data_IF_893195193792
#
_entry.id   IF_893195193792
#
_cell.length_a   1.000
_cell.length_b   1.000
_cell.length_c   1.000
_cell.angle_alpha   90.00
_cell.angle_beta   90.00
_cell.angle_gamma   90.00
#
_symmetry.space_group_name_H-M   'P 1'
#
loop_
_entity.id
_entity.type
_entity.pdbx_description
1 polymer ?
#
# COMPACT_ATOMS: atom_id res chain seq x y z
N UNK A 1 8.30 42.24 20.12
CA UNK A 1 7.60 40.76 20.09
C UNK A 1 7.05 40.30 18.45
N UNK A 2 8.25 39.65 17.86
CA UNK A 2 7.91 39.61 16.41
C UNK A 2 6.81 37.60 16.58
N UNK A 3 5.24 38.34 16.07
CA UNK A 3 4.88 37.09 15.76
C UNK A 3 5.02 35.89 14.31
N UNK A 4 5.73 34.72 15.23
CA UNK A 4 5.65 33.74 13.96
C UNK A 4 4.60 33.32 13.04
N UNK A 5 4.36 34.15 12.17
CA UNK A 5 2.94 33.50 11.17
C UNK A 5 3.82 31.75 10.87
N UNK A 6 3.06 31.02 11.14
CA UNK A 6 2.91 29.37 10.68
C UNK A 6 2.49 29.29 9.45
N UNK A 7 3.49 29.38 8.40
CA UNK A 7 2.69 29.03 7.23
C UNK A 7 2.16 27.83 6.78
N UNK A 8 0.62 27.55 6.90
CA UNK A 8 0.59 26.34 6.74
C UNK A 8 0.96 26.21 5.42
N UNK A 9 1.59 25.06 5.00
CA UNK A 9 1.75 24.99 3.45
C UNK A 9 0.23 24.03 3.08
N UNK A 10 -0.21 24.67 2.36
CA UNK A 10 -1.38 24.27 1.70
C UNK A 10 -0.52 23.27 0.52
N UNK A 11 -1.19 21.49 0.77
CA UNK A 11 -0.77 20.41 -0.22
C UNK A 11 -1.50 20.58 -1.23
N UNK A 12 -1.39 20.94 -2.46
CA UNK A 12 -2.73 20.58 -3.23
C UNK A 12 -2.58 19.42 -3.56
N UNK A 13 -3.70 18.42 -3.00
CA UNK A 13 -3.81 17.27 -3.17
C UNK A 13 -4.91 17.26 -4.67
N UNK A 14 -4.38 16.48 -5.43
CA UNK A 14 -5.25 16.09 -6.82
C UNK A 14 -6.37 15.04 -6.40
N UNK A 15 -7.57 15.31 -6.52
CA UNK A 15 -8.65 14.41 -6.94
C UNK A 15 -8.71 13.48 -8.23
N UNK A 16 -8.34 12.48 -7.99
CA UNK A 16 -8.94 11.07 -9.57
C UNK A 16 -10.07 12.12 -9.64
N UNK A 17 -10.58 12.40 -10.49
CA UNK A 17 -12.11 12.34 -11.14
C UNK A 17 -12.11 12.21 -12.18
N UNK A 18 -11.45 12.35 -13.34
CA UNK A 18 -11.55 12.25 -14.82
C UNK A 18 -10.22 11.91 -15.20
N UNK A 19 -10.23 10.93 -16.50
CA UNK A 19 -8.68 10.23 -16.94
C UNK A 19 -7.53 11.35 -17.20
N UNK A 20 -7.87 12.57 -17.46
CA UNK A 20 -6.88 13.96 -17.27
C UNK A 20 -6.24 13.76 -16.35
N UNK A 21 -6.76 13.37 -15.27
CA UNK A 21 -5.73 13.84 -13.58
C UNK A 21 -4.89 12.65 -13.44
N UNK A 22 -5.28 11.50 -14.42
CA UNK A 22 -4.28 10.22 -13.88
C UNK A 22 -3.18 10.70 -13.31
N UNK A 23 -2.42 10.96 -14.54
CA UNK A 23 -0.48 11.09 -14.61
C UNK A 23 -0.27 12.14 -13.11
N UNK A 24 -1.13 12.82 -13.11
CA UNK A 24 -0.68 13.81 -11.71
C UNK A 24 -1.28 13.43 -10.26
N UNK A 25 -2.38 12.78 -9.90
CA UNK A 25 -3.01 12.15 -9.19
C UNK A 25 -2.17 10.66 -8.86
N UNK A 26 -1.81 9.71 -9.92
CA UNK A 26 -0.90 8.39 -9.95
C UNK A 26 0.75 8.90 -9.42
N UNK A 27 1.12 10.25 -9.46
CA UNK A 27 2.42 10.46 -9.06
C UNK A 27 2.38 11.13 -8.05
N UNK A 28 1.12 11.72 -7.16
CA UNK A 28 1.44 11.73 -5.74
C UNK A 28 1.80 10.29 -4.96
N UNK A 29 0.59 9.62 -5.41
CA UNK A 29 1.17 8.10 -4.83
C UNK A 29 2.61 7.51 -4.49
N UNK A 30 3.15 7.72 -6.42
CA UNK A 30 4.06 6.47 -6.93
C UNK A 30 5.28 7.79 -5.60
N UNK A 31 5.09 9.31 -5.60
CA UNK A 31 6.19 10.22 -4.82
C UNK A 31 6.25 9.23 -3.47
N UNK A 32 5.00 9.47 -3.10
CA UNK A 32 4.98 8.82 -1.64
C UNK A 32 5.86 7.11 -1.36
N UNK A 33 5.15 6.13 -2.55
CA UNK A 33 5.84 5.01 -2.37
C UNK A 33 6.73 4.82 -2.90
N UNK A 34 7.73 5.37 -3.45
CA UNK A 34 9.31 5.69 -3.50
C UNK A 34 9.73 6.40 -2.24
N UNK A 35 9.18 7.28 -1.40
CA UNK A 35 10.04 7.74 -0.22
C UNK A 35 9.80 6.38 0.96
N UNK A 36 8.80 5.70 0.84
CA UNK A 36 8.92 4.43 1.84
C UNK A 36 9.31 3.02 1.17
N UNK A 37 10.15 3.03 -0.13
CA UNK A 37 10.74 1.82 -0.89
C UNK A 37 9.95 1.07 -1.33
N UNK A 38 8.06 1.36 -1.34
CA UNK A 38 7.22 -0.16 -1.79
C UNK A 38 6.76 0.24 -3.29
N UNK A 39 7.31 1.62 -3.80
CA UNK A 39 7.07 1.92 -5.60
C UNK A 39 6.40 0.12 -6.45
N UNK A 40 7.51 -0.83 -5.98
CA UNK A 40 7.96 -1.96 -6.46
C UNK A 40 6.28 -3.07 -6.00
N UNK A 41 5.75 -3.11 -5.51
CA UNK A 41 4.65 -3.87 -4.57
C UNK A 41 3.58 -3.14 -4.79
N UNK A 42 3.37 -2.11 -5.64
CA UNK A 42 2.15 -0.89 -5.81
C UNK A 42 2.03 -0.66 -7.20
N UNK A 43 2.95 -0.36 -7.71
CA UNK A 43 3.36 -0.40 -9.81
C UNK A 43 1.74 -0.76 -10.23
N UNK A 44 1.20 0.13 -10.72
CA UNK A 44 0.15 -0.53 -11.92
C UNK A 44 0.56 -0.84 -13.29
N UNK A 45 1.35 -0.59 -13.42
CA UNK A 45 2.04 -0.86 -14.82
C UNK A 45 2.49 -2.14 -14.60
N UNK A 46 2.66 -2.45 -13.34
CA UNK A 46 3.31 -4.20 -13.19
C UNK A 46 2.23 -5.12 -13.48
N UNK A 47 2.38 -6.22 -14.50
CA UNK A 47 1.08 -7.47 -13.86
C UNK A 47 1.21 -7.93 -13.06
N UNK A 48 2.25 -8.72 -12.68
CA UNK A 48 2.55 -9.39 -11.57
C UNK A 48 3.44 -8.55 -10.55
N UNK A 49 3.01 -7.59 -8.97
CA UNK A 49 4.22 -7.07 -8.52
C UNK A 49 4.71 -7.94 -7.08
N UNK A 50 5.71 -8.09 -6.94
CA UNK A 50 6.23 -8.46 -5.66
C UNK A 50 5.66 -8.49 -4.77
N UNK A 51 5.40 -9.83 -3.85
CA UNK A 51 4.63 -9.42 -2.83
C UNK A 51 5.52 -9.60 -1.30
N UNK A 52 5.12 -8.84 -0.46
CA UNK A 52 5.66 -7.61 0.60
C UNK A 52 6.39 -10.07 1.35
N UNK A 53 7.16 -9.97 2.21
CA UNK A 53 7.07 -11.04 2.06
C UNK A 53 6.64 -11.31 3.62
N UNK A 54 6.81 -12.97 4.41
CA UNK A 54 5.44 -12.93 4.98
C UNK A 54 5.96 -12.37 6.63
N UNK A 55 5.25 -11.52 7.73
CA UNK A 55 5.52 -11.38 9.31
C UNK A 55 6.44 -11.84 9.44
N UNK A 56 7.33 -11.62 9.96
CA UNK A 56 8.66 -12.20 10.62
C UNK A 56 8.29 -12.86 11.93
N UNK A 57 8.51 -13.81 11.99
CA UNK A 57 7.74 -14.84 13.68
C UNK A 57 9.05 -14.32 14.21
N UNK A 58 8.00 -13.79 15.74
CA UNK A 58 9.61 -13.67 16.89
C UNK A 58 10.32 -15.01 17.25
N UNK A 59 10.98 -15.33 17.29
CA UNK A 59 11.95 -16.16 18.26
C UNK A 59 11.83 -16.48 19.53
N UNK A 60 11.08 -17.58 19.51
CA UNK A 60 10.70 -18.29 21.15
C UNK A 60 11.70 -18.49 21.93
N UNK A 61 11.64 -18.74 23.07
CA UNK A 61 12.95 -18.64 23.97
C UNK A 61 12.82 -20.69 23.67
N UNK A 62 13.82 -21.31 23.25
CA UNK A 62 14.13 -22.79 24.03
C UNK A 62 13.98 -22.84 25.46
N UNK A 63 13.10 -24.29 25.32
CA UNK A 63 13.20 -24.84 26.47
C UNK A 63 13.94 -25.92 26.86
N UNK A 64 14.03 -26.35 28.26
CA UNK A 64 15.04 -26.66 29.08
C UNK A 64 16.27 -25.87 29.77
N UNK A 65 17.55 -25.95 30.27
CA UNK A 65 18.48 -25.24 30.63
C UNK A 65 18.82 -24.04 30.21
N UNK A 66 18.71 -22.87 30.31
CA UNK A 66 18.63 -21.60 29.94
C UNK A 66 19.99 -21.00 30.31
N UNK A 67 21.31 -21.90 29.85
CA UNK A 67 23.06 -21.46 29.99
C UNK A 67 22.85 -20.13 29.30
N UNK A 68 24.24 -19.35 29.66
CA UNK A 68 24.54 -18.04 28.84
C UNK A 68 24.56 -17.95 27.76
N UNK A 69 25.00 -19.37 26.97
CA UNK A 69 25.41 -19.50 25.66
C UNK A 69 23.90 -19.05 24.67
N UNK A 70 22.79 -20.10 25.26
CA UNK A 70 21.22 -20.42 24.82
C UNK A 70 21.08 -18.94 24.96
N UNK A 71 21.17 -18.28 26.47
CA UNK A 71 20.56 -16.77 26.09
C UNK A 71 21.39 -15.96 25.53
N UNK A 72 22.64 -16.34 24.76
CA UNK A 72 23.14 -15.07 24.18
C UNK A 72 22.72 -15.29 22.66
N UNK A 73 22.63 -17.03 21.86
CA UNK A 73 22.29 -16.73 21.01
C UNK A 73 20.49 -16.55 20.93
N UNK A 74 19.82 -16.51 21.49
CA UNK A 74 18.43 -16.18 21.82
C UNK A 74 18.43 -14.22 21.21
N UNK A 75 19.33 -13.84 22.18
CA UNK A 75 19.71 -12.18 22.52
C UNK A 75 19.98 -11.91 20.35
N UNK A 76 20.94 -12.49 20.24
CA UNK A 76 21.38 -12.33 18.67
C UNK A 76 20.08 -12.46 17.77
N UNK A 77 19.26 -14.01 18.32
CA UNK A 77 17.86 -14.40 17.15
C UNK A 77 16.92 -12.79 17.75
N UNK A 78 17.00 -12.19 18.77
CA UNK A 78 15.78 -11.47 19.03
C UNK A 78 15.98 -9.78 18.23
N UNK A 79 17.43 -9.69 18.24
CA UNK A 79 18.11 -8.76 17.47
C UNK A 79 17.35 -8.52 16.07
N UNK A 80 17.77 -9.73 15.40
CA UNK A 80 17.93 -9.79 14.42
C UNK A 80 16.53 -9.83 13.38
N UNK A 81 15.34 -10.45 14.11
CA UNK A 81 14.00 -10.10 14.24
C UNK A 81 13.58 -9.03 14.32
N UNK A 82 13.88 -8.26 15.16
CA UNK A 82 13.24 -7.12 15.35
C UNK A 82 13.68 -5.64 14.75
N UNK A 83 15.23 -5.76 13.71
CA UNK A 83 15.23 -5.35 12.55
C UNK A 83 14.56 -5.42 11.00
N UNK A 84 14.53 -6.96 11.03
CA UNK A 84 13.76 -7.40 9.92
C UNK A 84 11.80 -7.01 10.24
N UNK A 85 11.50 -7.16 11.43
CA UNK A 85 10.07 -7.14 11.42
C UNK A 85 9.96 -5.53 11.49
N UNK A 86 10.74 -4.45 12.13
CA UNK A 86 10.96 -3.13 11.87
C UNK A 86 10.78 -2.94 9.97
N UNK A 87 11.70 -3.44 9.71
CA UNK A 87 11.68 -3.71 8.14
C UNK A 87 9.87 -3.75 7.26
N UNK A 88 9.79 -4.63 7.70
CA UNK A 88 8.76 -5.61 7.06
C UNK A 88 7.47 -4.70 7.67
N UNK A 89 7.33 -3.83 9.02
CA UNK A 89 6.32 -3.45 9.46
C UNK A 89 6.34 -1.91 8.70
N UNK A 90 7.59 -1.25 8.36
CA UNK A 90 7.25 -0.36 7.55
C UNK A 90 6.51 -0.54 6.74
N UNK A 91 7.02 -1.37 5.71
CA UNK A 91 6.60 -1.71 4.38
C UNK A 91 5.13 -2.42 4.12
N UNK A 92 4.91 -2.99 5.06
CA UNK A 92 3.33 -3.19 5.12
C UNK A 92 2.62 -2.13 5.82
N UNK A 93 2.50 -1.36 6.67
CA UNK A 93 2.27 0.25 6.93
C UNK A 93 1.83 0.88 6.07
N UNK A 94 3.04 0.89 5.13
CA UNK A 94 2.96 2.09 3.52
C UNK A 94 1.97 1.42 2.63
N UNK A 95 2.18 0.53 2.70
CA UNK A 95 1.49 -0.46 1.56
C UNK A 95 -0.25 0.06 1.91
N UNK A 96 -0.75 0.13 3.30
CA UNK A 96 -1.90 -0.13 3.68
C UNK A 96 -2.33 1.71 3.82
N UNK A 97 -1.11 2.29 4.10
CA UNK A 97 -1.74 3.80 3.99
C UNK A 97 -1.89 4.15 2.40
N UNK A 98 -1.18 3.62 1.89
CA UNK A 98 -1.27 3.65 0.19
C UNK A 98 -3.06 3.53 -0.28
N UNK A 99 -3.50 2.37 -0.04
CA UNK A 99 -4.79 1.59 0.22
C UNK A 99 -5.83 3.27 0.44
N UNK A 100 -5.33 3.45 2.07
CA UNK A 100 -6.50 4.21 2.35
C UNK A 100 -6.65 5.74 1.15
N UNK A 101 -5.32 6.34 1.07
CA UNK A 101 -4.99 7.29 0.45
C UNK A 101 -5.67 7.05 -1.27
N UNK A 102 -5.76 6.50 -1.70
CA UNK A 102 -6.31 5.81 -3.11
C UNK A 102 -7.43 6.34 -2.88
N UNK A 103 -8.23 5.44 -2.21
CA UNK A 103 -9.93 5.53 -1.21
C UNK A 103 -10.04 7.04 -1.23
N UNK A 104 -9.16 7.90 -0.22
CA UNK A 104 -9.30 9.08 0.18
C UNK A 104 -9.51 10.33 -1.28
N UNK A 105 -8.46 9.78 -1.97
CA UNK A 105 -8.21 11.05 -2.87
C UNK A 105 -8.99 10.39 -4.45
N UNK A 106 -9.65 9.52 -4.48
CA UNK A 106 -10.57 9.71 -5.46
C UNK A 106 -11.72 9.90 -5.31
N UNK A 107 -12.95 9.95 -6.50
CA UNK A 107 -14.19 10.29 -6.60
C UNK A 107 -14.96 9.17 -5.62
N UNK A 108 -16.09 9.48 -5.68
CA UNK A 108 -16.77 8.58 -5.03
C UNK A 108 -17.27 7.77 -5.79
N UNK A 109 -17.72 8.13 -7.01
CA UNK A 109 -17.78 7.78 -8.11
C UNK A 109 -16.87 6.34 -8.80
N UNK A 110 -15.78 6.25 -8.22
CA UNK A 110 -14.98 5.29 -8.71
C UNK A 110 -14.29 4.32 -7.37
N UNK A 111 -15.35 4.84 -5.75
CA UNK A 111 -14.79 3.92 -4.88
C UNK A 111 -15.60 2.57 -4.94
N UNK A 112 -17.13 1.85 -5.48
CA UNK A 112 -17.15 0.53 -5.87
C UNK A 112 -15.84 -0.34 -7.01
N UNK A 113 -15.26 -0.08 -7.80
CA UNK A 113 -14.35 -0.30 -8.59
C UNK A 113 -13.55 -0.92 -7.77
N UNK A 114 -13.10 -0.09 -6.44
CA UNK A 114 -11.74 -1.04 -5.74
C UNK A 114 -11.91 -1.22 -4.45
N UNK A 115 -13.87 -0.93 -3.89
CA UNK A 115 -13.76 -1.62 -2.48
C UNK A 115 -13.46 -3.06 -2.05
N UNK A 116 -13.83 -3.64 -3.00
CA UNK A 116 -12.96 -4.95 -2.43
C UNK A 116 -12.01 -5.78 -2.61
N UNK A 117 -10.83 -4.67 -3.46
CA UNK A 117 -9.69 -4.88 -3.58
C UNK A 117 -8.84 -4.64 -2.09
N UNK A 118 -8.19 -5.42 -1.70
CA UNK A 118 -7.03 -5.44 -0.63
C UNK A 118 -6.05 -4.94 -0.38
N UNK A 119 -5.36 -5.13 -1.70
CA UNK A 119 -3.92 -4.15 -2.22
C UNK A 119 -3.92 -3.05 -2.95
N UNK A 120 -2.67 -2.12 -2.63
CA UNK A 120 -2.72 -0.90 -3.12
C UNK A 120 -2.46 -1.48 -4.37
N UNK A 121 -1.78 -2.10 -5.21
CA UNK A 121 -1.74 -2.74 -6.44
C UNK A 121 -3.06 -2.69 -7.12
N UNK A 122 -3.94 -3.41 -6.51
CA UNK A 122 -5.18 -4.07 -7.36
C UNK A 122 -5.97 -2.90 -7.65
N UNK A 123 -6.12 -1.82 -6.09
CA UNK A 123 -6.60 -0.51 -6.47
C UNK A 123 -5.98 0.18 -7.60
N UNK A 124 -5.08 0.69 -7.46
CA UNK A 124 -4.15 1.35 -8.84
C UNK A 124 -4.46 0.68 -10.18
N UNK A 125 -4.06 -0.60 -10.16
CA UNK A 125 -4.35 -1.57 -11.79
C UNK A 125 -6.08 -1.31 -11.88
N UNK A 126 -6.89 -1.52 -10.67
CA UNK A 126 -8.29 -1.34 -11.46
C UNK A 126 -8.70 -0.09 -12.18
N UNK A 127 -8.14 1.05 -10.74
CA UNK A 127 -8.17 2.63 -11.69
C UNK A 127 -8.08 2.93 -12.83
N UNK A 128 -6.32 2.07 -12.93
CA UNK A 128 -5.85 2.64 -14.42
C UNK A 128 -6.20 2.04 -15.94
N UNK A 129 -7.18 0.71 -15.31
CA UNK A 129 -7.68 0.07 -16.54
C UNK A 129 -8.94 0.82 -16.75
N UNK A 130 -9.84 1.45 -16.17
CA UNK A 130 -10.68 2.36 -15.90
C UNK A 130 -10.40 3.57 -16.59
N UNK A 131 -9.01 4.07 -16.70
CA UNK A 131 -8.93 5.00 -17.02
C UNK A 131 -8.59 5.00 -18.54
N UNK A 132 -7.79 3.77 -18.83
CA UNK A 132 -7.47 3.25 -20.14
C UNK A 132 -8.41 2.57 -21.19
N UNK A 133 -9.31 2.07 -20.40
CA UNK A 133 -10.41 1.63 -21.42
C UNK A 133 -11.86 1.59 -20.35
N UNK A 134 -12.51 2.40 -20.89
CA UNK A 134 -13.70 2.85 -19.98
C UNK A 134 -14.80 2.23 -20.71
N UNK A 135 -14.69 1.10 -21.10
CA UNK A 135 -15.54 0.36 -21.48
C UNK A 135 -16.01 -1.36 -20.84
N UNK A 136 -16.33 -0.44 -19.26
CA UNK A 136 -16.62 -1.83 -18.55
C UNK A 136 -17.63 -1.23 -17.31
N UNK A 137 -18.41 -0.21 -17.62
CA UNK A 137 -19.98 -0.20 -16.69
C UNK A 137 -20.57 -0.25 -17.76
N UNK A 138 -21.67 -1.23 -18.07
CA UNK A 138 -22.92 -1.31 -18.70
C UNK A 138 -23.09 -2.68 -19.06
N UNK A 139 -22.66 -3.70 -17.93
CA UNK A 139 -23.81 -4.88 -18.41
C UNK A 139 -23.54 -5.80 -17.41
N UNK A 140 -24.97 -5.80 -16.57
CA UNK A 140 -25.46 -6.30 -15.39
C UNK A 140 -25.83 -7.92 -15.89
N UNK A 141 -25.79 -7.77 -16.96
CA UNK A 141 -26.39 -9.00 -17.57
C UNK A 141 -25.79 -10.48 -18.00
N UNK A 142 -24.33 -10.25 -17.44
CA UNK A 142 -23.38 -11.73 -17.60
C UNK A 142 -23.52 -12.42 -17.00
N UNK A 143 -24.52 -12.52 -15.56
CA UNK A 143 -25.23 -13.51 -14.57
C UNK A 143 -26.01 -14.52 -14.91
N UNK A 144 -26.90 -14.18 -15.94
CA UNK A 144 -27.82 -14.82 -16.13
C UNK A 144 -28.17 -15.17 -17.10
N UNK A 145 -27.18 -16.43 -17.78
CA UNK A 145 -27.75 -16.97 -19.46
C UNK A 145 -26.44 -18.01 -19.43
N UNK A 146 -26.18 -18.77 -19.00
CA UNK A 146 -26.37 -19.97 -19.53
C UNK A 146 -27.20 -21.08 -19.07
N UNK A 147 -27.97 -20.99 -20.79
CA UNK A 147 -28.90 -22.30 -20.80
C UNK A 147 -28.28 -23.88 -20.37
#
# INVERSE_FOLDING_TARGET
MASVETQRSTKTVVILTKPEDWSLWLFQHKDKAVSHGVWEYCNPAVSTPPTLTPKPERPILPDGDLTAEVLQVQRMKLSEWEWKYKEWHQKDKALKEICTDVASTISTSLIPLIQNDATAHARLARLRNNQFNPVTLLDPLTYLGRA
#
